data_IF_314961589950
#
_entry.id   IF_314961589950
#
_cell.length_a   1.000
_cell.length_b   1.000
_cell.length_c   1.000
_cell.angle_alpha   90.00
_cell.angle_beta   90.00
_cell.angle_gamma   90.00
#
_symmetry.space_group_name_H-M   'P 1'
#
loop_
_entity.id
_entity.type
_entity.pdbx_description
1 polymer ?
#
# COMPACT_ATOMS: atom_id res chain seq x y z
N UNK A 1 -34.19 25.02 42.71
CA UNK A 1 -33.58 26.32 42.72
C UNK A 1 -33.46 27.02 41.28
N UNK A 2 -33.47 26.62 39.90
CA UNK A 2 -33.83 27.26 39.42
C UNK A 2 -35.01 27.85 38.26
N UNK A 3 -36.10 26.97 39.07
CA UNK A 3 -37.47 26.99 38.67
C UNK A 3 -37.88 26.02 37.14
N UNK A 4 -37.44 25.12 37.09
CA UNK A 4 -37.72 24.14 35.96
C UNK A 4 -38.25 23.39 36.74
N UNK A 5 -39.71 22.49 36.03
CA UNK A 5 -40.10 21.64 36.65
C UNK A 5 -39.82 20.31 35.94
N UNK A 6 -39.64 19.34 36.84
CA UNK A 6 -39.54 18.10 36.51
C UNK A 6 -40.86 16.86 36.49
N UNK A 7 -41.04 16.68 34.86
CA UNK A 7 -42.81 16.04 34.56
C UNK A 7 -42.24 14.70 35.73
N UNK A 8 -43.63 14.53 36.41
CA UNK A 8 -43.49 13.00 36.68
C UNK A 8 -43.10 11.94 36.01
N UNK A 9 -43.67 12.15 35.08
CA UNK A 9 -43.20 10.76 33.98
C UNK A 9 -41.99 10.68 33.54
N UNK A 10 -40.79 11.74 34.04
CA UNK A 10 -39.75 11.73 32.96
C UNK A 10 -38.73 11.09 34.18
N UNK A 11 -37.34 10.58 33.44
CA UNK A 11 -36.55 10.08 34.53
C UNK A 11 -35.44 11.17 34.61
N UNK A 12 -34.68 11.30 35.73
CA UNK A 12 -33.64 11.76 36.52
C UNK A 12 -32.55 12.39 34.76
N UNK A 13 -32.35 11.56 34.81
CA UNK A 13 -31.50 11.64 33.37
C UNK A 13 -31.85 12.20 31.78
N UNK A 14 -32.78 11.90 31.64
CA UNK A 14 -33.30 12.30 31.03
C UNK A 14 -33.94 14.07 30.72
N UNK A 15 -34.50 14.29 32.42
CA UNK A 15 -34.77 15.71 32.64
C UNK A 15 -33.66 16.40 32.44
N UNK A 16 -32.81 16.09 32.92
CA UNK A 16 -31.38 17.20 32.80
C UNK A 16 -31.22 17.50 31.41
N UNK A 17 -30.85 16.28 30.61
CA UNK A 17 -30.75 16.40 28.79
C UNK A 17 -31.82 17.30 28.50
N UNK A 18 -32.71 17.47 28.48
CA UNK A 18 -33.57 17.89 28.25
C UNK A 18 -34.15 19.88 28.65
N UNK A 19 -33.70 19.92 30.15
CA UNK A 19 -33.32 21.05 30.63
C UNK A 19 -32.67 22.11 29.70
N UNK A 20 -31.99 21.48 28.97
CA UNK A 20 -31.21 22.44 27.83
C UNK A 20 -32.05 22.56 26.44
N UNK A 21 -33.15 21.86 26.65
CA UNK A 21 -34.12 22.35 24.98
C UNK A 21 -35.19 23.51 25.27
N UNK A 22 -34.85 23.90 24.54
CA UNK A 22 -36.60 24.91 24.36
C UNK A 22 -37.46 24.66 24.73
N UNK A 23 -37.72 23.31 23.74
CA UNK A 23 -38.95 22.38 23.98
C UNK A 23 -39.73 22.18 24.96
N UNK A 24 -38.79 20.78 25.53
CA UNK A 24 -39.04 19.97 26.73
C UNK A 24 -39.18 21.08 28.36
N UNK A 25 -38.80 21.98 28.37
CA UNK A 25 -38.71 22.91 29.78
C UNK A 25 -40.05 23.11 30.00
N UNK A 26 -40.21 23.34 31.35
CA UNK A 26 -41.41 23.64 32.10
C UNK A 26 -40.96 24.35 33.12
N UNK A 27 -41.46 25.60 33.07
CA UNK A 27 -40.80 26.50 34.03
C UNK A 27 -41.87 26.30 35.23
N UNK A 28 -41.76 26.69 36.83
CA UNK A 28 -42.71 26.80 37.61
C UNK A 28 -43.34 27.71 37.45
N UNK A 29 -44.33 27.85 37.50
CA UNK A 29 -45.07 29.36 37.77
C UNK A 29 -44.55 30.43 39.00
N UNK A 30 -44.26 31.69 38.70
CA UNK A 30 -43.35 32.53 39.85
C UNK A 30 -41.67 32.48 39.55
N UNK A 31 -41.46 31.15 38.80
CA UNK A 31 -40.28 31.50 38.42
C UNK A 31 -39.39 31.94 37.12
N UNK A 32 -40.90 32.54 36.27
CA UNK A 32 -40.89 33.34 35.17
C UNK A 32 -39.49 34.35 34.53
N UNK A 33 -38.84 35.04 35.68
CA UNK A 33 -38.27 36.02 35.77
C UNK A 33 -36.53 35.52 36.42
N UNK A 34 -36.93 34.34 36.18
CA UNK A 34 -35.55 34.10 37.47
C UNK A 34 -35.26 33.11 36.72
N UNK A 35 -36.27 31.82 35.91
CA UNK A 35 -35.71 30.61 35.07
C UNK A 35 -34.54 31.13 34.14
N UNK A 36 -33.67 30.55 34.02
CA UNK A 36 -32.38 30.06 32.46
C UNK A 36 -33.26 30.18 31.30
N UNK A 37 -33.23 31.26 30.37
CA UNK A 37 -34.00 31.45 28.93
C UNK A 37 -32.79 30.61 28.04
N UNK A 38 -31.71 31.23 28.14
CA UNK A 38 -30.11 30.88 27.13
C UNK A 38 -29.17 30.04 28.10
N UNK A 39 -28.68 29.49 26.76
CA UNK A 39 -27.29 28.77 27.31
C UNK A 39 -25.97 29.47 28.21
N UNK A 40 -26.18 30.57 27.95
CA UNK A 40 -25.56 32.02 28.51
C UNK A 40 -26.16 32.05 30.30
N UNK A 41 -27.06 32.12 30.14
CA UNK A 41 -27.99 32.24 31.38
C UNK A 41 -27.98 30.80 32.33
N UNK A 42 -27.77 30.00 31.63
CA UNK A 42 -27.03 28.68 32.46
C UNK A 42 -25.80 28.75 32.86
N UNK A 43 -24.97 29.01 31.98
CA UNK A 43 -23.94 28.87 32.34
C UNK A 43 -23.23 30.51 33.39
N UNK A 44 -23.85 31.35 33.54
CA UNK A 44 -24.08 32.53 34.32
C UNK A 44 -24.64 31.74 35.46
N UNK A 45 -25.76 31.47 35.89
CA UNK A 45 -26.26 30.83 36.85
C UNK A 45 -25.50 29.64 37.49
N UNK A 46 -24.59 28.47 36.50
CA UNK A 46 -23.63 28.05 37.19
C UNK A 46 -22.38 28.41 38.29
N UNK A 47 -22.01 29.55 37.03
CA UNK A 47 -20.83 30.59 37.74
C UNK A 47 -21.27 30.62 39.09
N UNK A 48 -22.66 31.50 39.38
CA UNK A 48 -22.86 32.21 40.36
C UNK A 48 -23.02 31.14 41.80
N UNK A 49 -23.09 29.71 41.49
CA UNK A 49 -23.81 28.92 42.37
C UNK A 49 -22.92 28.32 42.88
N UNK A 50 -23.09 27.97 44.51
CA UNK A 50 -22.35 27.56 45.56
C UNK A 50 -21.65 26.37 45.24
N UNK A 51 -22.16 25.01 44.10
CA UNK A 51 -22.08 24.23 43.65
C UNK A 51 -20.62 24.10 43.02
N UNK A 52 -20.67 25.34 41.93
CA UNK A 52 -19.76 25.13 41.33
C UNK A 52 -18.32 26.24 42.43
N UNK A 53 -18.45 26.81 43.24
CA UNK A 53 -17.22 27.38 44.21
C UNK A 53 -16.69 26.02 45.13
N UNK A 54 -18.00 25.07 45.86
CA UNK A 54 -17.51 23.48 45.88
C UNK A 54 -16.60 23.02 45.43
N UNK A 55 -17.11 22.37 43.41
CA UNK A 55 -16.27 21.97 43.02
C UNK A 55 -14.49 22.57 42.41
N UNK A 56 -14.21 23.86 42.26
CA UNK A 56 -13.67 24.99 42.10
C UNK A 56 -12.33 24.53 43.28
N UNK A 57 -13.17 24.46 44.71
CA UNK A 57 -12.19 23.89 45.69
C UNK A 57 -11.46 22.77 46.06
N UNK A 58 -12.58 22.11 45.29
CA UNK A 58 -12.13 20.36 45.16
C UNK A 58 -11.39 20.10 44.14
N UNK A 59 -11.09 20.96 42.93
CA UNK A 59 -10.38 20.80 41.93
C UNK A 59 -8.84 21.53 42.71
N UNK A 60 -8.86 22.89 43.11
CA UNK A 60 -7.63 23.66 43.95
C UNK A 60 -7.28 22.92 44.84
N UNK A 61 -7.75 21.73 45.85
CA UNK A 61 -7.08 20.88 46.69
C UNK A 61 -6.76 20.09 45.88
N UNK A 62 -7.17 19.63 44.97
CA UNK A 62 -6.60 17.97 44.20
C UNK A 62 -5.24 18.54 43.69
N UNK A 63 -5.28 19.77 42.87
CA UNK A 63 -3.78 20.10 42.55
C UNK A 63 -3.00 20.44 43.24
N UNK A 64 -3.57 21.45 44.60
CA UNK A 64 -2.62 21.00 45.71
C UNK A 64 -1.75 19.64 45.91
N UNK A 65 -2.56 19.08 46.75
CA UNK A 65 -2.48 17.96 46.77
C UNK A 65 -1.38 17.04 45.44
N UNK A 66 -1.26 17.15 44.28
CA UNK A 66 -1.10 16.60 43.48
C UNK A 66 0.54 16.96 43.44
N UNK A 67 0.46 18.63 43.44
CA UNK A 67 2.06 19.17 44.20
C UNK A 67 2.66 19.12 44.95
N UNK A 68 1.84 19.03 46.21
CA UNK A 68 2.70 18.16 47.44
C UNK A 68 3.39 16.89 47.63
N UNK A 69 2.47 16.05 46.82
CA UNK A 69 2.58 14.49 46.73
C UNK A 69 3.57 14.46 46.15
N UNK A 70 5.17 13.48 46.40
CA UNK A 70 6.36 12.92 45.82
C UNK A 70 5.51 11.88 44.97
N UNK A 71 4.40 11.15 45.45
CA UNK A 71 3.27 10.30 44.66
C UNK A 71 3.09 10.59 43.09
N UNK A 72 3.22 12.20 42.71
CA UNK A 72 3.46 12.26 40.96
C UNK A 72 4.47 11.79 40.72
N UNK A 73 5.33 11.69 41.12
CA UNK A 73 6.88 11.21 40.69
C UNK A 73 6.83 9.81 40.65
N UNK A 74 6.51 9.24 41.77
CA UNK A 74 5.93 7.68 41.87
C UNK A 74 5.32 7.09 40.86
N UNK A 75 3.55 7.88 40.66
CA UNK A 75 3.36 7.33 39.56
C UNK A 75 3.87 7.58 38.59
N UNK A 76 4.53 8.55 37.86
CA UNK A 76 5.02 8.66 36.86
C UNK A 76 6.15 7.56 36.80
N UNK A 77 6.80 7.26 37.66
CA UNK A 77 7.98 6.47 38.24
C UNK A 77 7.14 4.67 37.86
N UNK A 78 6.31 4.52 38.53
CA UNK A 78 5.27 3.41 38.18
C UNK A 78 4.91 3.28 37.17
N UNK A 79 4.46 4.09 36.55
CA UNK A 79 3.83 3.90 34.87
C UNK A 79 5.35 4.09 33.51
N UNK A 80 5.98 4.28 34.07
CA UNK A 80 7.30 4.07 33.53
C UNK A 80 7.83 3.10 33.35
N UNK A 81 7.44 2.47 35.25
CA UNK A 81 7.91 0.53 35.32
C UNK A 81 6.77 -0.15 34.68
N UNK A 82 5.54 -0.04 34.36
CA UNK A 82 4.72 -0.92 34.48
C UNK A 82 4.57 -0.67 32.52
N UNK A 83 4.65 0.82 31.99
CA UNK A 83 4.93 0.83 30.43
C UNK A 83 6.15 0.38 29.83
N UNK A 84 7.01 -0.17 30.94
CA UNK A 84 8.42 -0.49 30.85
C UNK A 84 8.66 -1.63 31.80
N UNK A 85 8.13 -2.81 31.13
CA UNK A 85 8.87 -4.39 32.28
C UNK A 85 9.93 -3.97 32.20
N UNK A 86 11.03 -5.25 31.88
CA UNK A 86 12.33 -5.44 31.43
C UNK A 86 13.32 -5.13 30.41
N UNK A 87 12.33 -3.73 29.69
CA UNK A 87 13.02 -3.44 28.51
C UNK A 87 13.18 -1.62 28.48
N UNK A 88 13.04 -1.04 30.20
CA UNK A 88 13.01 0.17 30.34
C UNK A 88 13.99 0.78 29.35
N UNK A 89 15.57 0.21 29.14
CA UNK A 89 16.47 1.02 28.41
C UNK A 89 16.04 1.25 26.73
N UNK A 90 15.02 0.56 26.21
CA UNK A 90 14.88 0.48 24.68
C UNK A 90 13.83 1.74 24.25
N UNK A 91 13.02 1.87 25.28
CA UNK A 91 11.84 3.15 24.60
C UNK A 91 12.39 4.47 24.62
N UNK A 92 11.55 5.19 24.08
CA UNK A 92 11.68 6.71 24.17
C UNK A 92 10.82 7.52 25.57
N UNK A 93 11.14 8.22 26.70
CA UNK A 93 10.40 8.48 27.75
C UNK A 93 9.25 9.67 27.14
N UNK A 94 9.50 10.30 25.97
CA UNK A 94 7.85 10.77 25.72
C UNK A 94 7.20 10.11 24.52
N UNK A 95 7.44 9.17 24.70
CA UNK A 95 6.88 8.18 23.20
C UNK A 95 5.73 7.94 24.15
N UNK A 96 3.88 8.27 23.21
CA UNK A 96 2.65 7.14 23.92
C UNK A 96 2.52 5.69 24.45
N UNK A 97 3.74 5.39 23.08
CA UNK A 97 3.65 3.71 22.83
C UNK A 97 4.63 3.44 24.09
N UNK A 98 4.14 1.88 24.74
CA UNK A 98 3.90 1.49 25.94
C UNK A 98 4.90 0.04 25.63
N UNK A 99 5.22 -0.52 24.53
CA UNK A 99 6.03 -1.51 23.52
C UNK A 99 7.26 -1.40 23.05
N UNK A 100 8.21 -1.85 22.72
CA UNK A 100 9.09 -2.11 21.81
C UNK A 100 9.49 -2.34 20.91
N UNK A 101 9.58 -1.53 19.52
CA UNK A 101 9.36 -2.07 18.36
C UNK A 101 9.68 -3.78 17.93
N UNK A 102 10.32 -4.07 18.04
CA UNK A 102 10.79 -5.80 17.86
C UNK A 102 9.51 -6.42 18.89
N UNK A 103 9.02 -6.34 19.50
CA UNK A 103 8.39 -6.91 20.06
C UNK A 103 6.45 -6.76 19.77
N UNK A 104 6.16 -4.98 19.13
CA UNK A 104 5.24 -4.62 18.30
C UNK A 104 5.64 -5.81 16.86
N UNK A 105 6.34 -5.67 16.30
CA UNK A 105 6.63 -6.41 15.03
C UNK A 105 6.21 -7.95 14.91
N UNK A 106 6.72 -8.50 16.41
CA UNK A 106 6.47 -9.63 16.41
C UNK A 106 5.06 -10.19 16.85
N UNK A 107 4.38 -9.51 17.57
CA UNK A 107 2.80 -9.41 17.89
C UNK A 107 2.12 -9.02 16.95
N UNK A 108 2.57 -8.07 15.80
CA UNK A 108 2.02 -7.55 15.19
C UNK A 108 1.95 -8.59 13.40
N UNK A 109 2.83 -9.62 13.39
CA UNK A 109 3.50 -10.40 12.47
C UNK A 109 2.54 -11.69 12.59
N UNK A 110 2.40 -12.09 13.83
CA UNK A 110 1.58 -13.17 14.38
C UNK A 110 0.17 -12.91 14.13
N UNK A 111 -0.53 -12.03 14.40
CA UNK A 111 -1.78 -11.26 13.93
C UNK A 111 -1.95 -11.04 12.68
N UNK A 112 -0.80 -10.66 11.28
CA UNK A 112 -1.53 -10.52 10.13
C UNK A 112 -1.32 -11.67 9.54
N UNK A 113 -0.61 -12.53 9.91
CA UNK A 113 -0.56 -13.88 9.76
C UNK A 113 -1.64 -14.64 9.88
N UNK A 114 -2.43 -14.80 11.10
CA UNK A 114 -3.60 -15.26 11.85
C UNK A 114 -4.35 -14.45 10.83
N UNK A 115 -4.73 -13.51 10.14
CA UNK A 115 -5.66 -12.85 9.64
C UNK A 115 -5.92 -13.28 8.39
N UNK A 116 -4.79 -13.45 7.68
CA UNK A 116 -4.82 -14.01 6.39
C UNK A 116 -4.88 -15.63 6.32
N UNK A 117 -4.59 -16.14 7.35
CA UNK A 117 -5.82 -17.64 7.42
C UNK A 117 -6.77 -17.68 7.61
N UNK A 118 -7.53 -17.01 8.36
CA UNK A 118 -8.43 -16.93 8.60
C UNK A 118 -9.33 -16.70 7.27
N UNK A 119 -8.95 -15.86 6.34
CA UNK A 119 -9.49 -15.40 5.14
C UNK A 119 -8.56 -16.00 4.34
N UNK A 120 -8.82 -17.74 4.28
CA UNK A 120 -7.88 -19.02 3.21
C UNK A 120 -9.11 -18.88 2.49
N UNK A 121 -10.40 -18.91 2.21
CA UNK A 121 -10.98 -18.54 0.36
C UNK A 121 -10.70 -17.74 -0.32
N UNK A 122 -9.76 -16.80 0.22
CA UNK A 122 -9.35 -14.95 -0.43
C UNK A 122 -7.86 -15.73 -1.20
N UNK A 123 -7.29 -16.30 0.04
CA UNK A 123 -6.25 -16.73 -0.67
C UNK A 123 -6.03 -18.05 -1.74
N UNK A 124 -6.72 -18.92 -1.04
CA UNK A 124 -7.33 -20.09 -2.69
C UNK A 124 -7.74 -19.36 -3.56
N UNK A 125 -8.57 -18.81 -3.97
CA UNK A 125 -9.31 -18.07 -4.98
C UNK A 125 -8.44 -17.12 -5.61
N UNK A 126 -6.99 -16.35 -4.71
CA UNK A 126 -6.25 -15.49 -5.58
C UNK A 126 -4.84 -16.77 -6.19
N UNK A 127 -4.53 -17.85 -5.84
CA UNK A 127 -3.77 -18.50 -5.94
C UNK A 127 -4.52 -19.29 -7.27
N UNK A 128 -5.81 -19.85 -7.13
CA UNK A 128 -5.95 -20.27 -7.99
C UNK A 128 -6.86 -19.55 -9.68
N UNK A 129 -6.50 -18.30 -9.23
CA UNK A 129 -7.04 -17.37 -10.50
C UNK A 129 -5.79 -16.91 -11.16
N UNK A 130 -4.51 -17.16 -10.39
CA UNK A 130 -2.80 -17.03 -11.20
C UNK A 130 -2.85 -17.96 -11.59
N UNK A 131 -2.86 -19.54 -11.30
CA UNK A 131 -2.83 -20.64 -11.91
C UNK A 131 -3.77 -21.02 -13.41
N UNK A 132 -5.52 -20.21 -12.99
CA UNK A 132 -5.70 -20.60 -14.22
C UNK A 132 -5.00 -19.58 -15.34
N UNK A 133 -4.63 -18.62 -14.91
CA UNK A 133 -3.90 -17.29 -15.88
C UNK A 133 -2.59 -18.22 -16.41
N UNK A 134 -1.74 -18.49 -15.57
CA UNK A 134 -0.76 -19.64 -16.05
C UNK A 134 -0.91 -20.16 -17.07
N UNK A 135 -2.00 -21.12 -17.29
CA UNK A 135 -2.76 -22.01 -17.70
C UNK A 135 -2.82 -21.42 -19.53
N UNK A 136 -3.94 -20.43 -19.51
CA UNK A 136 -4.26 -20.01 -20.35
C UNK A 136 -3.08 -19.29 -21.30
N UNK A 137 -2.03 -18.47 -20.71
CA UNK A 137 -1.04 -18.00 -21.54
C UNK A 137 0.05 -18.72 -21.64
N UNK A 138 0.34 -20.01 -20.97
CA UNK A 138 0.94 -21.61 -21.44
C UNK A 138 0.45 -21.86 -22.60
N UNK A 139 -0.94 -21.68 -22.99
CA UNK A 139 -1.70 -22.75 -23.94
C UNK A 139 -1.36 -21.96 -25.22
N UNK A 140 -1.54 -20.50 -24.71
CA UNK A 140 -1.62 -19.70 -25.83
C UNK A 140 -0.44 -19.32 -26.43
N UNK A 141 0.83 -19.68 -25.80
CA UNK A 141 2.29 -19.40 -26.34
C UNK A 141 2.94 -21.19 -26.41
N UNK A 142 2.19 -21.96 -26.80
CA UNK A 142 2.59 -23.43 -26.02
C UNK A 142 3.93 -23.76 -26.98
N UNK A 143 4.72 -24.35 -26.34
CA UNK A 143 6.53 -24.70 -26.86
C UNK A 143 6.11 -23.19 -28.39
N UNK A 144 7.41 -22.42 -27.67
CA UNK A 144 8.12 -21.09 -28.78
C UNK A 144 8.70 -22.01 -29.54
N UNK A 145 8.51 -21.56 -30.79
CA UNK A 145 10.02 -22.06 -31.69
C UNK A 145 11.28 -21.63 -31.43
N UNK A 146 12.59 -21.99 -31.68
CA UNK A 146 13.21 -21.55 -31.63
C UNK A 146 13.94 -20.73 -32.69
N UNK A 147 13.56 -19.95 -33.77
CA UNK A 147 13.65 -19.12 -34.81
C UNK A 147 13.39 -18.07 -34.49
N UNK A 148 13.35 -16.85 -35.79
CA UNK A 148 13.55 -15.53 -35.74
C UNK A 148 11.71 -15.88 -35.43
N UNK A 149 10.69 -15.88 -35.72
CA UNK A 149 9.06 -15.75 -35.56
C UNK A 149 9.28 -15.63 -33.88
N UNK A 150 9.60 -16.93 -33.32
CA UNK A 150 10.12 -17.07 -31.95
C UNK A 150 10.57 -15.71 -30.98
N UNK A 151 11.37 -15.12 -31.58
CA UNK A 151 11.80 -13.94 -30.87
C UNK A 151 10.91 -13.01 -30.17
N UNK A 152 10.06 -12.77 -30.88
CA UNK A 152 9.18 -11.95 -30.59
C UNK A 152 8.20 -12.31 -29.53
N UNK A 153 7.89 -13.36 -29.85
CA UNK A 153 6.54 -14.27 -29.43
C UNK A 153 6.82 -13.92 -27.57
N UNK A 154 8.72 -15.08 -27.55
CA UNK A 154 9.06 -15.06 -26.00
C UNK A 154 9.29 -14.27 -25.51
N UNK A 155 9.54 -12.84 -26.16
CA UNK A 155 9.30 -11.00 -25.15
C UNK A 155 8.32 -11.14 -25.29
N UNK A 156 6.85 -11.69 -25.59
CA UNK A 156 5.68 -11.22 -25.17
C UNK A 156 4.83 -12.22 -24.05
N UNK A 157 5.31 -13.42 -23.90
CA UNK A 157 5.34 -14.62 -22.67
C UNK A 157 5.84 -13.63 -21.64
N UNK A 158 6.80 -12.97 -21.84
CA UNK A 158 7.73 -12.56 -20.25
C UNK A 158 6.72 -11.46 -20.04
N UNK A 159 6.41 -10.63 -20.65
CA UNK A 159 5.48 -9.23 -20.38
C UNK A 159 3.80 -9.79 -19.84
N UNK A 160 3.88 -10.62 -20.82
CA UNK A 160 2.28 -11.11 -19.90
C UNK A 160 2.47 -11.36 -18.53
N UNK A 161 3.38 -12.23 -18.18
CA UNK A 161 3.68 -12.60 -16.76
C UNK A 161 4.20 -11.95 -16.01
N UNK A 162 4.37 -10.63 -16.20
CA UNK A 162 5.13 -9.25 -15.32
C UNK A 162 3.15 -8.56 -15.20
N UNK A 163 2.42 -8.36 -16.06
CA UNK A 163 1.20 -8.07 -16.67
C UNK A 163 0.38 -8.35 -15.54
N UNK A 164 0.43 -9.70 -15.84
CA UNK A 164 -0.89 -10.29 -14.89
C UNK A 164 -0.47 -10.27 -13.13
N UNK A 165 1.03 -10.89 -12.86
CA UNK A 165 1.34 -10.37 -11.54
C UNK A 165 1.36 -8.71 -11.45
N UNK A 166 0.89 -8.04 -12.30
CA UNK A 166 0.96 -6.35 -11.98
C UNK A 166 -0.91 -6.20 -11.34
N UNK A 167 -1.21 -6.49 -12.24
CA UNK A 167 -2.70 -6.50 -11.85
C UNK A 167 -3.10 -7.25 -10.59
N UNK A 168 -2.71 -8.40 -10.30
CA UNK A 168 -2.89 -9.17 -9.13
C UNK A 168 -2.48 -8.31 -8.44
N UNK A 169 -1.49 -7.95 -7.77
CA UNK A 169 -0.57 -6.54 -7.13
C UNK A 169 -1.76 -5.08 -7.06
N UNK A 170 -2.59 -4.24 -8.08
CA UNK A 170 -3.21 -3.43 -8.31
C UNK A 170 -4.37 -4.28 -7.08
N UNK A 171 -4.99 -5.22 -7.00
CA UNK A 171 -5.81 -5.57 -6.25
C UNK A 171 -5.50 -4.83 -4.48
N UNK A 172 -4.22 -5.23 -4.08
CA UNK A 172 -3.79 -4.40 -2.69
C UNK A 172 -4.33 -3.46 -2.85
N UNK A 173 -4.37 -2.48 -3.17
CA UNK A 173 -4.86 -0.84 -3.21
C UNK A 173 -6.41 -0.89 -2.73
N UNK A 174 -7.13 -1.97 -2.88
CA UNK A 174 -8.46 -1.87 -2.23
C UNK A 174 -8.79 -2.29 -0.94
N UNK A 175 -7.49 -3.39 -0.50
CA UNK A 175 -7.27 -4.19 0.58
C UNK A 175 -6.54 -2.93 1.80
N UNK A 176 -5.43 -1.81 1.21
CA UNK A 176 -5.41 -0.61 1.83
C UNK A 176 -6.35 0.21 2.48
N UNK A 177 -7.12 0.37 1.42
CA UNK A 177 -8.08 1.63 1.29
C UNK A 177 -9.22 1.21 2.70
N UNK A 178 -9.54 -0.21 2.36
CA UNK A 178 -10.68 -0.85 3.07
C UNK A 178 -9.95 -1.40 4.62
N UNK A 179 -9.11 -1.74 4.71
CA UNK A 179 -8.50 -1.97 6.11
C UNK A 179 -8.25 -0.43 7.04
N UNK A 180 -8.13 0.55 6.64
CA UNK A 180 -7.60 1.75 7.20
C UNK A 180 -8.28 2.40 8.35
N UNK A 181 -9.29 1.81 8.46
CA UNK A 181 -10.13 2.32 9.56
C UNK A 181 -9.52 1.50 10.78
N UNK A 182 -9.56 0.13 10.88
CA UNK A 182 -8.91 -0.50 11.81
C UNK A 182 -7.56 -0.16 12.51
N UNK A 183 -6.97 0.42 11.43
CA UNK A 183 -5.52 0.89 11.81
C UNK A 183 -5.65 2.37 12.80
N UNK A 184 -6.66 3.38 12.36
CA UNK A 184 -6.83 4.60 12.12
C UNK A 184 -7.19 4.31 14.00
N UNK A 185 -8.35 3.71 14.13
CA UNK A 185 -8.64 3.24 15.69
C UNK A 185 -7.60 2.63 16.40
N UNK A 186 -6.92 1.64 15.85
CA UNK A 186 -5.68 1.00 16.83
C UNK A 186 -4.73 1.92 17.11
N UNK A 187 -4.05 2.80 16.35
CA UNK A 187 -3.00 3.89 16.28
C UNK A 187 -3.64 4.89 17.22
N UNK A 188 -4.98 5.17 17.41
CA UNK A 188 -5.38 6.10 18.36
C UNK A 188 -5.65 5.83 19.36
N UNK A 189 -5.33 4.59 20.13
CA UNK A 189 -5.77 3.80 21.14
C UNK A 189 -4.30 3.35 21.61
N UNK A 190 -3.02 4.06 20.73
CA UNK A 190 -1.59 4.18 20.58
C UNK A 190 -1.54 2.35 21.35
N UNK A 191 -1.93 1.51 20.74
CA UNK A 191 -1.92 0.29 20.62
C UNK A 191 -0.44 -0.28 19.96
N UNK A 192 0.10 0.83 18.78
CA UNK A 192 1.61 0.50 17.73
C UNK A 192 1.59 1.67 16.94
N UNK A 193 2.80 1.27 16.23
CA UNK A 193 3.67 2.57 15.44
C UNK A 193 2.38 2.24 13.84
N UNK A 194 1.72 2.43 13.13
CA UNK A 194 1.33 2.18 11.54
C UNK A 194 2.49 1.78 10.96
N UNK A 195 3.71 2.48 10.94
CA UNK A 195 5.30 2.23 10.38
C UNK A 195 5.30 0.44 10.35
N UNK A 196 4.95 -0.12 11.81
CA UNK A 196 5.59 -1.35 12.25
C UNK A 196 4.57 -1.96 11.11
N UNK A 197 3.39 -1.55 11.22
CA UNK A 197 2.55 -2.58 10.62
C UNK A 197 2.53 -2.23 9.13
N UNK A 198 2.64 -1.59 8.35
CA UNK A 198 3.48 -1.75 6.87
C UNK A 198 4.37 -2.68 6.67
N UNK A 199 5.56 -2.51 7.82
CA UNK A 199 6.50 -3.72 7.75
C UNK A 199 6.03 -4.76 8.00
N UNK A 200 5.42 -5.30 8.68
CA UNK A 200 4.52 -6.11 8.91
C UNK A 200 3.82 -7.27 7.84
N UNK A 201 3.39 -6.07 7.46
CA UNK A 201 2.13 -6.79 6.07
C UNK A 201 3.18 -6.75 4.79
N UNK A 202 4.46 -6.33 4.56
CA UNK A 202 5.03 -6.47 3.50
C UNK A 202 5.78 -7.89 3.72
N UNK A 203 6.43 -8.38 5.18
CA UNK A 203 6.68 -9.50 5.64
C UNK A 203 5.53 -10.54 5.42
N UNK A 204 4.76 -10.29 5.80
CA UNK A 204 3.87 -11.71 6.06
C UNK A 204 3.04 -11.96 4.48
N UNK A 205 3.30 -11.11 3.71
CA UNK A 205 3.00 -11.73 2.42
C UNK A 205 3.84 -12.34 1.43
N UNK A 206 4.91 -12.14 1.95
CA UNK A 206 6.27 -12.41 0.79
C UNK A 206 6.54 -14.04 0.99
N UNK A 207 6.01 -14.87 1.80
CA UNK A 207 5.61 -16.65 1.36
C UNK A 207 4.64 -17.00 1.18
N UNK A 208 3.48 -16.76 1.21
CA UNK A 208 2.23 -17.07 0.26
C UNK A 208 2.70 -16.39 -1.63
N UNK A 209 3.24 -15.32 -1.52
CA UNK A 209 2.85 -14.50 -2.99
C UNK A 209 4.31 -15.42 -3.60
N UNK A 210 5.10 -15.67 -2.99
CA UNK A 210 6.56 -16.90 -3.54
C UNK A 210 5.77 -18.09 -3.80
N UNK A 211 5.19 -18.61 -2.88
CA UNK A 211 4.66 -20.12 -3.07
C UNK A 211 3.48 -20.09 -4.58
N UNK A 212 2.63 -18.97 -4.64
CA UNK A 212 1.97 -18.59 -5.82
C UNK A 212 2.74 -18.24 -6.78
N UNK A 213 3.69 -17.67 -6.89
CA UNK A 213 4.57 -17.06 -8.08
C UNK A 213 5.18 -18.11 -8.63
N UNK A 214 5.68 -19.18 -7.48
CA UNK A 214 6.71 -20.52 -7.89
C UNK A 214 5.96 -21.40 -8.68
N UNK A 215 4.80 -21.63 -8.34
CA UNK A 215 3.68 -22.46 -9.05
C UNK A 215 2.90 -21.90 -10.51
N UNK A 216 3.12 -20.75 -10.45
CA UNK A 216 2.54 -19.54 -11.80
C UNK A 216 3.84 -19.79 -12.86
N UNK A 217 5.17 -19.65 -12.03
CA UNK A 217 6.20 -19.78 -13.13
C UNK A 217 6.58 -21.29 -13.51
N UNK A 218 6.40 -22.16 -12.59
CA UNK A 218 6.66 -23.38 -13.14
C UNK A 218 5.48 -23.94 -14.06
N UNK A 219 4.13 -23.26 -14.63
CA UNK A 219 3.66 -23.70 -15.20
C UNK A 219 4.05 -23.62 -16.49
N UNK A 220 4.21 -21.88 -16.45
CA UNK A 220 4.27 -21.16 -17.64
C UNK A 220 5.56 -21.33 -18.31
N UNK A 221 6.73 -21.46 -17.54
CA UNK A 221 8.02 -21.96 -18.35
C UNK A 221 7.74 -22.95 -19.02
N UNK A 222 7.57 -23.97 -18.46
CA UNK A 222 7.23 -25.65 -19.17
C UNK A 222 6.45 -25.10 -20.08
N UNK A 223 5.10 -24.81 -20.00
CA UNK A 223 4.10 -24.68 -21.17
C UNK A 223 4.58 -23.46 -22.45
N UNK A 224 5.27 -22.88 -22.01
CA UNK A 224 6.01 -22.11 -23.23
C UNK A 224 7.55 -22.24 -23.68
N UNK A 225 8.18 -23.17 -23.09
CA UNK A 225 9.18 -23.42 -23.42
C UNK A 225 10.27 -22.87 -23.74
N UNK A 226 10.36 -21.52 -22.41
CA UNK A 226 11.99 -20.94 -22.31
C UNK A 226 12.96 -21.97 -21.73
N UNK A 227 14.05 -21.33 -22.39
CA UNK A 227 15.04 -21.52 -21.93
C UNK A 227 15.60 -22.88 -20.43
N UNK A 228 15.80 -24.01 -21.05
CA UNK A 228 15.57 -25.10 -20.23
C UNK A 228 16.88 -25.38 -18.93
N UNK A 229 17.86 -24.30 -19.00
CA UNK A 229 18.73 -24.61 -17.86
C UNK A 229 18.47 -23.86 -16.20
N UNK A 230 18.22 -24.85 -15.93
CA UNK A 230 17.89 -24.83 -13.83
C UNK A 230 17.99 -23.24 -13.79
N UNK A 231 19.46 -22.30 -13.90
CA UNK A 231 19.75 -21.38 -13.57
C UNK A 231 19.01 -20.21 -14.31
N UNK A 232 18.47 -20.43 -15.17
CA UNK A 232 18.00 -19.69 -15.94
C UNK A 232 16.50 -19.46 -15.57
N UNK A 233 15.86 -20.84 -14.96
CA UNK A 233 14.58 -20.73 -14.44
C UNK A 233 14.53 -19.93 -13.02
N UNK A 234 15.74 -20.14 -11.81
CA UNK A 234 15.68 -20.00 -10.64
C UNK A 234 15.69 -18.01 -11.13
N UNK A 235 16.55 -17.72 -12.06
CA UNK A 235 16.46 -15.87 -12.22
C UNK A 235 15.14 -15.92 -12.73
N UNK A 236 14.91 -16.35 -13.62
CA UNK A 236 13.13 -15.58 -13.79
C UNK A 236 12.65 -15.59 -12.44
N UNK A 237 12.43 -17.06 -11.72
CA UNK A 237 11.34 -16.55 -10.79
C UNK A 237 12.03 -15.47 -9.66
N UNK A 238 12.88 -15.41 -9.20
CA UNK A 238 13.55 -14.00 -8.51
C UNK A 238 13.21 -12.90 -9.19
N UNK A 239 13.19 -12.88 -10.79
CA UNK A 239 12.60 -11.16 -11.53
C UNK A 239 11.58 -10.92 -10.84
N UNK A 240 10.46 -12.24 -11.58
CA UNK A 240 9.27 -11.89 -11.32
C UNK A 240 9.09 -12.09 -9.94
N UNK A 241 9.24 -12.56 -8.82
CA UNK A 241 9.03 -12.50 -7.75
C UNK A 241 9.54 -11.27 -7.08
N UNK A 242 10.65 -10.58 -7.42
CA UNK A 242 10.83 -8.90 -6.85
C UNK A 242 10.06 -8.31 -7.73
N UNK A 243 9.63 -8.04 -9.02
CA UNK A 243 9.06 -7.80 -9.90
C UNK A 243 7.81 -7.34 -9.03
N UNK A 244 7.31 -8.52 -8.06
CA UNK A 244 5.81 -8.42 -8.57
C UNK A 244 5.56 -7.60 -6.62
N UNK A 245 6.98 -8.17 -5.81
CA UNK A 245 6.72 -7.46 -4.56
C UNK A 245 6.87 -6.07 -4.73
N UNK A 246 7.97 -5.46 -5.59
CA UNK A 246 7.81 -4.29 -5.91
C UNK A 246 6.86 -3.61 -6.22
N UNK A 247 5.82 -3.98 -6.88
CA UNK A 247 4.62 -3.41 -7.57
C UNK A 247 3.51 -3.70 -6.70
N UNK A 248 3.54 -4.80 -5.49
CA UNK A 248 2.82 -5.09 -4.47
C UNK A 248 2.89 -3.64 -3.58
N UNK A 249 4.24 -3.21 -3.26
CA UNK A 249 4.45 -2.26 -2.59
C UNK A 249 4.15 -1.28 -2.94
N UNK A 250 4.36 -0.49 -4.12
CA UNK A 250 3.29 0.41 -5.36
C UNK A 250 2.08 0.90 -4.76
N UNK A 251 1.26 -0.49 -5.73
CA UNK A 251 -0.06 0.12 -4.82
C UNK A 251 -0.55 0.01 -3.50
N UNK A 252 0.02 -0.24 -2.61
CA UNK A 252 -0.39 -0.32 -1.28
C UNK A 252 -0.06 1.09 -1.21
N UNK A 253 1.44 1.82 -1.40
CA UNK A 253 1.77 2.83 -1.48
C UNK A 253 0.50 4.04 -1.63
N UNK A 254 0.09 3.65 -3.02
CA UNK A 254 -0.86 4.12 -3.30
C UNK A 254 -2.21 4.44 -3.07
N UNK A 255 -2.48 3.16 -2.24
CA UNK A 255 -4.18 3.06 -1.40
C UNK A 255 -3.91 3.66 -0.11
N UNK A 256 -2.76 3.55 0.48
CA UNK A 256 -2.57 4.44 1.68
C UNK A 256 -2.82 6.22 1.88
N UNK A 257 -1.72 6.09 0.70
CA UNK A 257 -1.99 8.08 0.40
C UNK A 257 -3.30 8.36 -0.43
N UNK A 258 -4.35 7.45 -0.61
CA UNK A 258 -5.64 7.45 -1.24
C UNK A 258 -6.36 8.13 -0.41
N UNK A 259 -7.57 9.41 -0.15
CA UNK A 259 -8.40 9.67 0.65
C UNK A 259 -9.86 8.58 0.40
N UNK A 260 -9.48 8.07 -1.12
CA UNK A 260 -11.18 7.28 -1.25
C UNK A 260 -10.99 6.34 -2.41
N UNK A 261 -11.42 5.07 -2.01
CA UNK A 261 -11.61 4.36 -3.25
C UNK A 261 -11.48 4.85 -5.14
N UNK A 262 -12.64 5.53 -5.08
CA UNK A 262 -12.60 6.09 -6.53
C UNK A 262 -11.32 6.86 -7.00
N UNK A 263 -11.05 7.61 -6.12
CA UNK A 263 -9.26 8.28 -6.33
C UNK A 263 -8.25 7.40 -6.28
N UNK A 264 -8.51 6.13 -5.23
CA UNK A 264 -7.31 5.43 -5.35
C UNK A 264 -7.18 4.60 -6.82
N UNK A 265 -8.33 4.01 -7.40
CA UNK A 265 -8.68 3.42 -8.32
C UNK A 265 -7.95 4.04 -9.82
N UNK A 266 -8.38 5.36 -10.05
CA UNK A 266 -8.13 6.19 -10.64
C UNK A 266 -7.10 6.19 -10.97
N UNK A 267 -6.36 6.46 -10.06
CA UNK A 267 -4.96 6.97 -9.51
C UNK A 267 -3.53 5.29 -10.03
N UNK A 268 -4.54 4.50 -9.11
CA UNK A 268 -3.75 3.35 -9.63
C UNK A 268 -3.56 2.52 -11.10
N UNK A 269 -4.88 3.00 -11.81
CA UNK A 269 -5.19 2.49 -12.97
C UNK A 269 -4.35 3.56 -14.24
N UNK A 270 -3.98 4.94 -13.98
CA UNK A 270 -3.08 5.90 -14.77
C UNK A 270 -2.27 5.06 -14.37
N UNK A 271 -1.38 4.81 -13.47
CA UNK A 271 -0.11 4.31 -12.73
C UNK A 271 0.05 3.61 -13.86
N UNK A 272 -0.83 2.07 -13.45
CA UNK A 272 -0.83 0.59 -14.58
C UNK A 272 -0.51 1.10 -15.77
N UNK A 273 -1.37 2.19 -16.71
CA UNK A 273 -1.68 2.20 -17.90
C UNK A 273 0.09 2.53 -18.34
N UNK A 274 0.35 3.98 -17.54
CA UNK A 274 1.84 3.94 -18.02
C UNK A 274 2.88 2.94 -17.77
N UNK A 275 2.84 2.47 -16.61
CA UNK A 275 3.91 1.15 -16.59
C UNK A 275 3.77 0.38 -17.59
N UNK A 276 2.55 -0.20 -17.86
CA UNK A 276 2.30 -1.42 -18.77
C UNK A 276 3.00 -0.83 -20.56
N UNK A 277 2.42 0.67 -20.97
CA UNK A 277 2.54 1.23 -22.01
C UNK A 277 4.19 1.39 -22.39
N UNK A 278 5.04 1.72 -21.36
CA UNK A 278 6.60 2.07 -21.32
C UNK A 278 7.12 1.16 -20.38
N UNK A 279 7.04 0.21 -20.40
CA UNK A 279 8.06 -0.91 -20.18
C UNK A 279 8.92 -1.55 -20.81
N UNK A 280 8.81 -1.22 -22.31
CA UNK A 280 10.07 -1.77 -22.85
C UNK A 280 9.58 -2.73 -24.15
N UNK A 281 8.20 -3.34 -23.86
CA UNK A 281 7.44 -4.20 -24.82
C UNK A 281 7.19 -3.39 -25.98
N UNK A 282 5.52 -3.08 -25.64
CA UNK A 282 5.07 -2.29 -27.00
C UNK A 282 5.83 -1.39 -27.56
N UNK A 283 6.87 -1.03 -26.74
CA UNK A 283 8.16 0.17 -27.17
C UNK A 283 9.57 0.13 -26.88
N UNK A 284 10.21 -0.19 -27.93
CA UNK A 284 11.35 -0.25 -27.45
C UNK A 284 11.95 1.01 -27.01
N UNK A 285 13.04 1.22 -25.93
CA UNK A 285 13.53 2.53 -25.29
C UNK A 285 14.46 3.37 -26.38
N UNK A 286 15.22 2.50 -27.12
CA UNK A 286 16.34 3.16 -27.82
C UNK A 286 15.79 4.18 -29.21
N UNK A 287 14.41 3.92 -29.67
CA UNK A 287 14.06 5.14 -30.16
C UNK A 287 12.78 5.77 -30.21
N UNK A 288 13.24 6.61 -28.42
CA UNK A 288 12.26 7.68 -27.98
C UNK A 288 12.73 8.55 -27.52
N UNK A 289 12.23 9.53 -27.70
CA UNK A 289 12.45 11.26 -27.13
C UNK A 289 13.20 11.43 -25.73
N UNK A 290 13.70 12.41 -25.75
CA UNK A 290 14.01 12.46 -24.10
C UNK A 290 12.98 12.29 -22.80
N UNK A 291 12.27 12.87 -22.89
CA UNK A 291 10.76 13.01 -21.71
C UNK A 291 10.25 11.39 -21.46
N UNK A 292 9.82 9.94 -22.90
CA UNK A 292 10.17 9.09 -22.22
C UNK A 292 11.07 8.55 -21.24
N UNK A 293 12.90 8.52 -21.65
CA UNK A 293 13.46 8.44 -21.12
C UNK A 293 13.38 8.43 -19.50
N UNK A 294 12.57 9.41 -19.20
CA UNK A 294 12.93 9.98 -17.59
C UNK A 294 11.65 9.25 -16.98
N UNK A 295 10.56 8.94 -17.64
CA UNK A 295 9.52 7.97 -16.92
C UNK A 295 10.21 6.58 -17.07
N UNK A 296 10.23 5.98 -17.92
CA UNK A 296 11.00 4.80 -18.04
C UNK A 296 11.98 4.32 -17.44
N UNK A 297 12.91 4.90 -17.26
CA UNK A 297 14.13 5.00 -16.20
C UNK A 297 13.58 5.49 -14.33
N UNK A 298 13.06 6.70 -14.22
CA UNK A 298 13.17 7.27 -13.74
C UNK A 298 11.65 6.71 -12.24
N UNK A 299 10.68 6.46 -12.74
CA UNK A 299 9.46 6.15 -12.18
C UNK A 299 9.21 4.77 -12.55
N UNK A 300 9.10 3.89 -13.86
CA UNK A 300 8.32 2.37 -14.21
C UNK A 300 9.31 1.51 -13.58
N UNK A 301 9.12 0.92 -11.83
CA UNK A 301 9.91 -0.88 -12.04
C UNK A 301 9.66 -1.44 -12.35
N UNK A 302 8.55 -1.59 -13.55
CA UNK A 302 8.24 -2.76 -14.54
C UNK A 302 9.21 -3.20 -15.50
N UNK A 303 9.75 -1.47 -15.90
CA UNK A 303 10.67 -1.82 -17.44
C UNK A 303 11.74 -2.73 -16.77
N UNK A 304 12.36 -2.22 -15.46
CA UNK A 304 13.77 -2.87 -14.53
C UNK A 304 13.47 -4.67 -14.66
N UNK A 305 12.04 -4.75 -14.28
CA UNK A 305 11.90 -6.56 -13.92
C UNK A 305 12.13 -6.95 -15.24
N UNK A 306 11.24 -5.84 -16.22
CA UNK A 306 10.99 -7.10 -18.05
C UNK A 306 12.60 -6.81 -18.44
N UNK A 307 13.46 -5.63 -17.99
CA UNK A 307 14.65 -6.09 -18.83
C UNK A 307 15.32 -7.37 -18.31
N UNK A 308 15.15 -7.44 -16.60
CA UNK A 308 16.47 -8.42 -15.82
C UNK A 308 15.57 -9.89 -16.66
N UNK A 309 13.93 -10.26 -17.32
CA UNK A 309 13.52 -11.19 -17.68
C UNK A 309 14.42 -11.34 -19.07
N UNK A 310 14.25 -10.46 -19.84
CA UNK A 310 14.63 -10.52 -21.05
C UNK A 310 15.97 -10.58 -21.37
N UNK A 311 17.29 -10.18 -20.51
CA UNK A 311 18.96 -10.91 -20.48
C UNK A 311 18.70 -11.87 -19.74
N UNK A 312 17.65 -12.30 -19.21
CA UNK A 312 17.54 -13.86 -18.79
C UNK A 312 17.37 -14.82 -19.89
N UNK A 313 16.51 -14.81 -20.39
CA UNK A 313 15.72 -15.75 -21.51
C UNK A 313 16.87 -15.31 -22.75
N UNK A 314 17.54 -14.09 -23.29
CA UNK A 314 17.84 -14.34 -24.05
C UNK A 314 19.48 -14.50 -24.17
N UNK A 315 19.48 -14.81 -23.13
CA UNK A 315 21.06 -15.03 -22.85
C UNK A 315 22.43 -15.80 -23.62
N UNK A 316 21.25 -17.20 -23.64
CA UNK A 316 22.42 -17.82 -24.47
C UNK A 316 21.32 -18.48 -25.54
N UNK A 317 20.08 -18.24 -25.86
CA UNK A 317 19.48 -18.27 -27.18
C UNK A 317 19.89 -18.20 -28.17
N UNK A 318 20.08 -18.80 -29.26
CA UNK A 318 19.98 -19.12 -30.61
C UNK A 318 19.01 -19.11 -31.58
N UNK A 319 18.89 -18.49 -32.51
CA UNK A 319 17.73 -18.36 -33.50
C UNK A 319 17.98 -18.50 -34.80
N UNK A 320 17.40 -19.43 -35.04
CA UNK A 320 17.65 -20.13 -36.39
C UNK A 320 16.91 -18.93 -37.72
N UNK A 321 17.51 -19.01 -38.77
CA UNK A 321 16.58 -17.97 -39.77
C UNK A 321 17.04 -18.67 -40.49
N UNK A 322 14.88 -18.92 -41.04
CA UNK A 322 14.60 -19.83 -42.09
C UNK A 322 13.89 -19.27 -42.92
N UNK A 323 13.93 -19.81 -44.14
CA UNK A 323 12.69 -19.28 -45.10
C UNK A 323 12.95 -18.50 -45.60
N UNK A 324 11.79 -17.00 -45.35
CA UNK A 324 11.76 -15.89 -45.89
C UNK A 324 11.89 -14.59 -44.85
N UNK A 325 12.59 -15.15 -43.60
CA UNK A 325 13.63 -13.96 -42.94
C UNK A 325 14.72 -13.86 -43.20
N UNK A 326 14.94 -14.86 -44.29
CA UNK A 326 16.76 -14.64 -45.48
C UNK A 326 16.46 -13.63 -45.96
N UNK A 327 17.12 -12.61 -46.18
CA UNK A 327 17.49 -11.86 -47.46
C UNK A 327 18.83 -11.42 -48.24
N UNK A 328 18.92 -11.74 -49.28
CA UNK A 328 17.91 -11.96 -50.57
C UNK A 328 17.10 -13.44 -50.19
N UNK A 329 16.08 -13.28 -50.60
CA UNK A 329 15.80 -14.87 -50.58
C UNK A 329 14.97 -14.70 -52.02
N UNK A 330 15.07 -15.89 -52.70
CA UNK A 330 14.50 -16.17 -54.37
C UNK A 330 15.54 -17.55 -54.78
N UNK A 331 14.91 -18.20 -56.18
CA UNK A 331 15.47 -19.29 -56.47
C UNK A 331 16.71 -18.49 -57.12
N UNK A 332 17.96 -19.36 -57.12
CA UNK A 332 19.15 -18.96 -57.15
C UNK A 332 20.25 -18.39 -55.89
N UNK A 333 19.50 -17.67 -54.97
CA UNK A 333 20.26 -17.15 -53.61
C UNK A 333 20.10 -18.48 -53.05
N UNK A 334 21.14 -19.21 -52.71
CA UNK A 334 21.45 -20.31 -52.28
C UNK A 334 22.78 -20.15 -51.36
N UNK A 335 23.84 -19.20 -51.26
CA UNK A 335 24.91 -18.92 -51.09
C UNK A 335 25.25 -18.32 -49.57
N UNK A 336 24.77 -18.88 -48.36
CA UNK A 336 24.95 -18.04 -47.10
C UNK A 336 25.45 -16.52 -46.75
N UNK A 337 27.25 -16.77 -47.78
CA UNK A 337 27.53 -15.90 -47.20
C UNK A 337 27.25 -14.28 -47.66
N UNK A 338 25.90 -14.27 -49.01
CA UNK A 338 25.32 -13.26 -49.51
C UNK A 338 24.09 -12.73 -48.92
N UNK A 339 23.71 -13.57 -47.88
CA UNK A 339 22.62 -13.74 -47.10
C UNK A 339 22.83 -12.79 -45.60
N UNK A 340 21.40 -12.34 -44.89
CA UNK A 340 21.55 -11.77 -44.05
C UNK A 340 20.14 -11.83 -43.58
N UNK A 341 19.69 -12.06 -42.20
CA UNK A 341 18.57 -12.33 -41.77
C UNK A 341 18.09 -11.01 -41.50
N UNK A 342 16.62 -11.12 -41.42
CA UNK A 342 15.86 -9.80 -41.39
C UNK A 342 15.84 -8.91 -39.49
N UNK A 343 16.21 -10.24 -39.04
CA UNK A 343 16.31 -10.23 -37.57
C UNK A 343 17.34 -8.82 -36.73
N UNK A 344 16.92 -8.32 -36.09
CA UNK A 344 17.64 -7.07 -35.58
C UNK A 344 18.92 -7.81 -34.90
N UNK A 345 20.06 -7.28 -35.19
CA UNK A 345 21.31 -7.49 -34.26
C UNK A 345 22.08 -9.13 -35.28
N UNK A 346 21.38 -9.50 -36.62
CA UNK A 346 22.21 -10.58 -37.77
C UNK A 346 23.12 -9.95 -37.98
N UNK A 347 24.65 -11.15 -38.18
CA UNK A 347 25.64 -11.05 -39.43
C UNK A 347 25.65 -11.38 -40.59
N UNK A 348 26.15 -10.64 -41.53
CA UNK A 348 26.25 -11.25 -42.82
C UNK A 348 26.72 -12.48 -42.68
N UNK A 349 26.40 -13.71 -43.51
CA UNK A 349 26.71 -15.00 -43.51
C UNK A 349 26.52 -16.14 -42.54
N UNK A 350 25.57 -15.28 -41.19
CA UNK A 350 25.68 -16.44 -40.75
C UNK A 350 23.67 -16.46 -40.36
N UNK A 351 23.61 -17.84 -40.37
CA UNK A 351 21.75 -18.29 -40.19
C UNK A 351 21.77 -18.11 -38.94
N UNK A 352 22.42 -18.08 -37.77
CA UNK A 352 22.24 -17.95 -36.41
C UNK A 352 22.04 -16.59 -36.12
N UNK A 353 21.09 -16.35 -35.40
CA UNK A 353 21.05 -15.00 -34.70
C UNK A 353 21.04 -15.35 -33.31
N UNK A 354 22.28 -15.06 -32.74
CA UNK A 354 22.42 -14.85 -31.28
C UNK A 354 21.52 -13.74 -30.57
N UNK A 355 20.10 -14.60 -29.70
CA UNK A 355 19.73 -13.81 -28.57
C UNK A 355 19.87 -12.55 -27.86
N UNK A 356 21.33 -11.89 -27.47
CA UNK A 356 21.96 -11.27 -27.41
C UNK A 356 22.03 -9.73 -27.96
N UNK A 357 22.53 -10.33 -28.90
CA UNK A 357 23.09 -9.43 -29.89
C UNK A 357 21.14 -8.88 -30.71
N UNK A 358 20.28 -9.55 -30.61
CA UNK A 358 18.93 -9.11 -31.05
C UNK A 358 18.39 -8.36 -29.53
N UNK A 359 18.29 -8.29 -28.47
CA UNK A 359 17.88 -7.19 -27.45
C UNK A 359 19.00 -6.53 -27.43
N UNK A 360 20.56 -6.42 -27.61
CA UNK A 360 21.13 -5.21 -27.47
C UNK A 360 21.02 -4.20 -28.71
N UNK A 361 20.93 -4.58 -30.06
CA UNK A 361 20.66 -3.93 -30.64
C UNK A 361 19.21 -3.18 -30.74
N UNK A 362 17.98 -4.24 -30.57
CA UNK A 362 16.57 -3.86 -30.77
C UNK A 362 16.05 -3.41 -29.28
N UNK A 363 16.36 -3.63 -28.27
CA UNK A 363 16.09 -3.25 -27.21
C UNK A 363 16.97 -2.33 -26.27
N UNK A 364 18.08 -2.36 -26.53
CA UNK A 364 19.07 -1.41 -25.66
C UNK A 364 19.42 -2.10 -24.49
N UNK A 365 19.09 -3.57 -24.44
CA UNK A 365 19.74 -4.45 -23.10
C UNK A 365 20.50 -5.41 -23.22
N UNK A 366 21.39 -5.06 -22.22
CA UNK A 366 22.82 -5.53 -22.02
C UNK A 366 22.52 -6.94 -20.79
N UNK A 367 22.89 -7.75 -21.57
CA UNK A 367 22.69 -8.92 -20.57
C UNK A 367 23.95 -8.40 -19.33
N UNK A 368 25.29 -8.15 -19.63
CA UNK A 368 26.11 -7.40 -18.48
C UNK A 368 25.54 -6.52 -17.71
N UNK A 369 23.96 -6.06 -17.53
CA UNK A 369 23.20 -5.43 -16.62
C UNK A 369 22.21 -5.98 -16.31
N UNK A 370 22.08 -7.02 -16.35
CA UNK A 370 21.12 -7.71 -15.88
C UNK A 370 20.63 -7.65 -14.43
N UNK A 371 21.71 -7.73 -13.13
CA UNK A 371 21.94 -7.79 -11.76
C UNK A 371 21.61 -6.44 -11.47
N UNK A 372 21.98 -5.20 -12.13
CA UNK A 372 21.97 -3.80 -11.95
C UNK A 372 20.67 -3.53 -11.78
N UNK A 373 19.93 -4.09 -12.91
CA UNK A 373 17.88 -4.01 -13.63
C UNK A 373 17.56 -4.58 -11.90
N UNK A 374 18.03 -5.76 -11.57
CA UNK A 374 17.71 -6.32 -10.46
C UNK A 374 17.65 -5.58 -9.16
N UNK A 375 18.92 -4.82 -8.89
CA UNK A 375 19.19 -4.40 -7.50
C UNK A 375 18.00 -2.72 -7.91
N UNK A 376 18.42 -2.45 -8.87
CA UNK A 376 17.37 -1.34 -9.13
C UNK A 376 15.84 -1.54 -8.36
N UNK A 377 15.46 -2.97 -9.34
CA UNK A 377 14.42 -3.23 -8.58
C UNK A 377 13.92 -3.40 -7.44
N UNK A 378 14.79 -3.90 -6.57
CA UNK A 378 14.93 -4.11 -5.01
C UNK A 378 14.77 -2.68 -4.14
N UNK A 379 15.73 -1.82 -4.87
CA UNK A 379 16.25 -0.19 -4.57
C UNK A 379 14.48 0.60 -4.42
N UNK A 380 14.13 0.35 -5.23
CA UNK A 380 12.40 1.14 -5.76
C UNK A 380 11.42 0.02 -4.26
N UNK A 381 11.42 -1.23 -4.61
CA UNK A 381 10.67 -1.81 -3.21
C UNK A 381 10.96 -1.35 -2.23
N UNK A 382 12.32 -0.95 -1.54
CA UNK A 382 12.92 -0.68 -0.21
C UNK A 382 12.21 1.23 -0.13
N UNK A 383 12.16 1.69 -1.36
CA UNK A 383 11.58 3.13 -1.37
C UNK A 383 10.02 3.16 -1.11
N UNK A 384 9.48 2.15 -1.89
CA UNK A 384 8.28 2.28 -1.66
C UNK A 384 7.56 1.53 -0.37
N UNK A 385 8.54 0.88 0.19
CA UNK A 385 8.14 0.05 1.65
C UNK A 385 8.49 1.35 2.68
N UNK A 386 9.49 2.36 2.68
CA UNK A 386 9.46 3.33 3.64
C UNK A 386 8.30 4.28 3.10
N UNK A 387 8.21 4.44 1.55
CA UNK A 387 7.20 5.80 1.66
C UNK A 387 6.33 5.28 2.42
N UNK A 388 5.31 4.22 2.62
CA UNK A 388 3.95 3.40 2.74
C UNK A 388 4.50 3.48 4.44
N UNK A 389 5.73 3.06 5.06
CA UNK A 389 5.18 3.29 6.34
C UNK A 389 5.74 4.61 6.49
N UNK A 390 6.06 5.57 6.06
CA UNK A 390 5.93 7.18 6.63
C UNK A 390 4.61 7.53 6.32
N UNK A 391 3.66 7.35 5.28
CA UNK A 391 2.63 7.65 4.63
C UNK A 391 1.34 7.24 5.81
N UNK A 392 1.67 6.13 6.19
CA UNK A 392 0.88 5.12 7.55
C UNK A 392 1.02 5.87 8.67
N UNK A 393 2.14 6.53 8.60
CA UNK A 393 2.79 7.34 10.38
C UNK A 393 1.86 9.09 10.08
N UNK A 394 2.26 9.30 9.34
CA UNK A 394 1.89 10.91 8.98
C UNK A 394 0.37 11.72 8.55
N UNK A 395 -0.11 10.36 7.21
CA UNK A 395 -1.27 10.79 6.91
C UNK A 395 -2.38 9.99 7.46
N UNK A 396 -3.29 10.53 8.07
CA UNK A 396 -4.70 10.34 8.01
C UNK A 396 -5.52 10.90 7.43
N UNK A 397 -6.87 9.97 6.63
CA UNK A 397 -7.66 10.29 5.97
C UNK A 397 -9.17 9.96 5.91
N UNK A 398 -9.51 11.10 7.03
CA UNK A 398 -11.21 10.61 7.76
C UNK A 398 -11.19 11.36 8.86
N UNK A 399 -11.95 11.85 9.21
CA UNK A 399 -13.24 11.93 10.77
C UNK A 399 -13.06 11.20 11.56
N UNK A 400 -12.80 10.44 11.70
CA UNK A 400 -13.23 9.10 12.18
C UNK A 400 -11.96 8.37 13.22
N UNK A 401 -12.43 8.68 14.39
CA UNK A 401 -11.96 7.97 15.98
C UNK A 401 -12.13 8.98 16.94
N UNK A 402 -11.96 10.36 16.97
CA UNK A 402 -11.96 11.40 17.79
C UNK A 402 -12.82 12.55 17.15
N UNK A 403 -13.60 13.08 17.29
CA UNK A 403 -13.97 14.31 17.43
C UNK A 403 -13.21 15.08 18.02
N UNK A 404 -11.92 15.39 16.92
CA UNK A 404 -10.93 16.50 17.65
C UNK A 404 -12.13 18.10 17.75
N UNK A 405 -12.22 17.77 18.91
CA UNK A 405 -12.90 19.34 19.13
C UNK A 405 -12.14 20.53 19.03
N UNK A 406 -12.48 20.74 17.59
CA UNK A 406 -11.54 22.13 17.64
C UNK A 406 -12.14 23.13 18.18
N UNK A 407 -12.31 23.70 19.19
CA UNK A 407 -12.42 24.76 19.86
C UNK A 407 -12.26 26.25 19.19
N UNK A 408 -12.98 26.90 18.30
CA UNK A 408 -12.91 27.95 17.76
C UNK A 408 -12.39 29.13 18.59
N UNK A 409 -11.44 29.56 18.67
CA UNK A 409 -10.97 30.65 19.33
C UNK A 409 -12.02 32.05 19.36
N UNK A 410 -13.02 32.13 18.38
CA UNK A 410 -13.64 33.48 19.25
C UNK A 410 -14.85 32.27 18.52
N UNK A 411 -15.68 32.87 19.55
CA UNK A 411 -17.66 32.52 19.90
C UNK A 411 -17.86 32.51 18.35
N UNK A 412 -18.70 31.45 17.81
CA UNK A 412 -19.36 31.59 16.91
C UNK A 412 -20.26 32.29 16.94
N UNK A 413 -20.50 33.50 15.96
CA UNK A 413 -22.07 34.32 15.83
C UNK A 413 -23.21 32.93 15.52
N UNK A 414 -23.52 32.62 17.02
CA UNK A 414 -24.46 31.73 17.29
C UNK A 414 -26.11 32.77 17.49
N UNK A 415 -26.87 32.39 16.09
CA UNK A 415 -28.47 32.55 15.84
C UNK A 415 -28.55 32.11 16.87
N UNK A 416 -28.71 32.56 18.75
CA UNK A 416 -29.62 31.78 19.53
C UNK A 416 -31.16 31.76 19.50
N UNK A 417 -31.65 31.11 18.35
CA UNK A 417 -32.92 31.02 18.51
C UNK A 417 -33.91 31.17 19.74
N UNK A 418 -34.11 32.33 20.46
CA UNK A 418 -34.76 32.84 21.45
C UNK A 418 -35.95 32.45 21.05
N UNK A 419 -36.91 32.03 22.55
CA UNK A 419 -38.22 31.76 22.66
C UNK A 419 -39.41 32.68 21.88
N UNK A 420 -39.33 33.62 21.31
CA UNK A 420 -39.36 35.16 20.33
C UNK A 420 -39.55 34.97 19.19
N UNK A 421 -39.19 33.29 18.52
CA UNK A 421 -38.90 33.02 17.59
C UNK A 421 -39.36 31.53 17.02
#
# INVERSE_FOLDING_TARGET
SLGIQKPLRQTTADFLTGVTQLGERRIVPGFEDRAPRSAEDFERMWIESTHRSIVMQQVSAFEKQVQEDARGHEIREFVDQTKMGAESNRLRRRSPYTSTIPYQFIQLFRRETAIMWGSRYTLAFRTAYQLIFAAIVGALFNQLPETTDGAFLRSGVLFFALLFSTLVAQAEMVAAVSGRLVTYKQKSLSMFHPGVLALVQTVADMVPNFITIALFSLILYEAAGLAQTAGQFFAFLLFLFSGCLCLTAMFRLIGNASPNLDIGHTVSGVILLFSILLNGYLKPPGQTGWWYRWIYWGINPLAYAYKALMANEFRNLELECTGMSLVPSGPGFDDIAHQVCTLQGARPGELNVLGRDYIAVGYQIYIKDQWKNFAAVIGYWIVFVIAMAVVMEFVEFGNTGYTIRVYKRRKPKVTLVTEDQ
#
